data_IF_534725663052
#
_entry.id   IF_534725663052
#
_cell.length_a   1.000
_cell.length_b   1.000
_cell.length_c   1.000
_cell.angle_alpha   90.00
_cell.angle_beta   90.00
_cell.angle_gamma   90.00
#
_symmetry.space_group_name_H-M   'P 1'
#
loop_
_entity.id
_entity.type
_entity.pdbx_description
1 polymer ?
#
# COMPACT_ATOMS: atom_id res chain seq x y z
N UNK A 1 -8.60 -29.33 -7.49
CA UNK A 1 -7.78 -28.85 -6.38
C UNK A 1 -8.62 -28.67 -4.81
N UNK A 2 -8.71 -29.51 -3.99
CA UNK A 2 -9.42 -28.98 -2.74
C UNK A 2 -8.10 -28.72 -1.56
N UNK A 3 -8.34 -27.87 -0.82
CA UNK A 3 -7.72 -26.99 -0.11
C UNK A 3 -8.66 -26.55 1.19
N UNK A 4 -8.01 -27.09 2.58
CA UNK A 4 -8.69 -27.03 3.55
C UNK A 4 -7.32 -26.23 4.82
N UNK A 5 -7.35 -25.70 5.49
CA UNK A 5 -6.58 -25.21 6.42
C UNK A 5 -7.09 -24.80 7.96
N UNK A 6 -6.91 -25.68 8.87
CA UNK A 6 -7.45 -25.54 10.27
C UNK A 6 -6.17 -25.45 11.35
N UNK A 7 -6.62 -25.02 12.31
CA UNK A 7 -5.84 -25.29 13.46
C UNK A 7 -6.53 -26.17 14.58
N UNK A 8 -6.26 -27.89 14.05
CA UNK A 8 -6.95 -28.69 14.87
C UNK A 8 -6.44 -29.83 14.67
N UNK A 9 -6.57 -31.18 15.30
CA UNK A 9 -5.95 -32.31 15.15
C UNK A 9 -6.20 -32.87 13.50
N UNK A 10 -4.81 -34.17 13.11
CA UNK A 10 -4.58 -34.48 11.80
C UNK A 10 -6.29 -35.08 11.12
N UNK A 11 -7.07 -35.87 12.28
CA UNK A 11 -7.81 -36.33 11.59
C UNK A 11 -9.03 -35.63 11.68
N UNK A 12 -9.37 -34.28 12.85
CA UNK A 12 -10.20 -33.11 12.23
C UNK A 12 -10.18 -32.77 10.73
N UNK A 13 -8.43 -32.12 10.59
CA UNK A 13 -8.10 -31.60 9.21
C UNK A 13 -8.64 -32.59 8.03
N UNK A 14 -8.58 -34.45 7.93
CA UNK A 14 -8.85 -34.85 7.16
C UNK A 14 -10.38 -34.94 7.02
N UNK A 15 -11.15 -35.20 8.31
CA UNK A 15 -12.21 -35.37 7.79
C UNK A 15 -12.89 -34.10 7.18
N UNK A 16 -12.47 -32.86 7.24
CA UNK A 16 -12.75 -31.03 6.93
C UNK A 16 -12.21 -31.34 5.72
N UNK A 17 -11.36 -31.75 5.15
CA UNK A 17 -11.11 -32.03 3.74
C UNK A 17 -12.17 -32.78 2.65
N UNK A 18 -12.11 -33.94 3.47
CA UNK A 18 -13.10 -35.01 2.80
C UNK A 18 -14.86 -33.78 2.68
N UNK A 19 -14.88 -33.23 4.32
CA UNK A 19 -16.60 -32.63 3.73
C UNK A 19 -16.60 -31.50 2.49
N UNK A 20 -15.19 -31.15 2.57
CA UNK A 20 -15.56 -29.52 1.44
C UNK A 20 -15.21 -30.61 0.11
N UNK A 21 -14.62 -31.73 -0.26
CA UNK A 21 -14.63 -32.11 -1.61
C UNK A 21 -15.99 -32.83 -1.94
N UNK A 22 -16.86 -33.48 -0.71
CA UNK A 22 -18.50 -33.98 -0.84
C UNK A 22 -19.30 -32.72 -1.17
N UNK A 23 -19.13 -31.94 -0.86
CA UNK A 23 -19.52 -30.50 -0.95
C UNK A 23 -20.01 -29.98 -2.49
N UNK A 24 -18.66 -30.32 -3.12
CA UNK A 24 -18.20 -29.89 -4.55
C UNK A 24 -19.61 -30.06 -5.74
N UNK A 25 -20.14 -29.04 -5.76
CA UNK A 25 -21.15 -29.69 -7.43
C UNK A 25 -20.59 -28.82 -8.46
N UNK A 26 -19.58 -29.80 -8.91
CA UNK A 26 -19.13 -29.54 -10.26
C UNK A 26 -19.68 -28.64 -11.27
N UNK A 27 -20.90 -29.07 -11.82
CA UNK A 27 -21.72 -28.16 -12.77
C UNK A 27 -22.29 -26.83 -12.49
N UNK A 28 -22.58 -26.73 -11.09
CA UNK A 28 -23.18 -25.48 -10.24
C UNK A 28 -21.70 -24.61 -10.05
N UNK A 29 -20.74 -25.06 -9.31
CA UNK A 29 -19.67 -23.80 -9.39
C UNK A 29 -18.69 -23.52 -10.80
N UNK A 30 -18.74 -24.50 -11.74
CA UNK A 30 -18.48 -24.00 -13.50
C UNK A 30 -19.17 -22.72 -13.52
N UNK A 31 -20.71 -22.93 -13.55
CA UNK A 31 -21.74 -21.69 -13.89
C UNK A 31 -21.23 -20.77 -12.94
N UNK A 32 -20.89 -20.69 -11.49
CA UNK A 32 -20.95 -19.75 -10.74
C UNK A 32 -19.60 -19.34 -11.48
N UNK A 33 -18.51 -19.59 -11.74
CA UNK A 33 -16.96 -18.91 -11.88
C UNK A 33 -17.18 -18.70 -12.99
N UNK A 34 -17.56 -18.82 -14.02
CA UNK A 34 -17.86 -18.25 -15.43
C UNK A 34 -18.99 -17.43 -15.64
N UNK A 35 -19.48 -17.17 -14.94
CA UNK A 35 -20.87 -15.98 -14.37
C UNK A 35 -19.70 -14.98 -13.39
N UNK A 36 -19.09 -15.39 -12.44
CA UNK A 36 -18.05 -14.20 -11.80
C UNK A 36 -17.06 -13.79 -12.72
N UNK A 37 -16.26 -14.56 -13.58
CA UNK A 37 -15.20 -14.19 -14.56
C UNK A 37 -16.40 -13.17 -15.71
N UNK A 38 -16.94 -12.93 -15.76
CA UNK A 38 -17.89 -12.00 -16.83
C UNK A 38 -18.28 -11.40 -16.40
N UNK A 39 -18.41 -11.07 -15.01
CA UNK A 39 -18.78 -10.03 -14.34
C UNK A 39 -18.19 -9.40 -14.03
N UNK A 40 -16.42 -10.31 -13.94
CA UNK A 40 -15.49 -9.15 -13.43
C UNK A 40 -14.65 -8.47 -15.12
N UNK A 41 -14.68 -9.19 -16.22
CA UNK A 41 -14.21 -8.53 -17.36
C UNK A 41 -15.02 -7.35 -17.87
N UNK A 42 -16.23 -7.63 -17.67
CA UNK A 42 -17.47 -6.28 -18.01
C UNK A 42 -17.24 -5.45 -17.38
N UNK A 43 -16.62 -5.43 -15.97
CA UNK A 43 -16.35 -4.44 -15.60
C UNK A 43 -15.22 -3.36 -15.04
N UNK A 44 -14.43 -3.79 -16.12
CA UNK A 44 -13.16 -2.82 -16.84
C UNK A 44 -12.49 -3.54 -17.61
N UNK A 45 -12.26 -2.94 -18.46
CA UNK A 45 -11.18 -3.27 -19.99
C UNK A 45 -10.40 -2.36 -20.14
N UNK A 46 -9.19 -2.35 -21.34
CA UNK A 46 -8.27 -1.50 -21.84
C UNK A 46 -8.28 -2.26 -22.97
N UNK A 47 -8.44 -1.62 -24.26
CA UNK A 47 -8.61 -2.00 -25.57
C UNK A 47 -7.91 -1.44 -26.30
N UNK A 48 -6.84 -1.16 -27.19
CA UNK A 48 -5.69 0.00 -28.24
C UNK A 48 -5.83 -0.83 -29.07
N UNK A 49 -6.09 -0.13 -30.19
CA UNK A 49 -6.09 -0.35 -31.98
C UNK A 49 -5.49 0.66 -32.60
N UNK A 50 -4.49 0.56 -33.62
CA UNK A 50 -3.94 1.57 -34.35
C UNK A 50 -4.85 1.94 -34.97
N UNK A 51 -5.88 0.90 -36.02
CA UNK A 51 -6.86 2.04 -36.69
C UNK A 51 -8.38 2.24 -36.28
N UNK A 52 -8.40 2.56 -35.03
CA UNK A 52 -9.71 3.27 -34.25
C UNK A 52 -10.67 2.45 -34.40
N UNK A 53 -10.48 1.40 -35.22
CA UNK A 53 -11.52 0.46 -35.75
C UNK A 53 -12.13 -0.31 -34.28
N UNK A 54 -13.01 -0.10 -33.71
CA UNK A 54 -13.29 -0.82 -32.51
C UNK A 54 -13.85 -2.82 -32.86
N UNK A 55 -13.06 -3.19 -33.51
CA UNK A 55 -12.75 -4.81 -33.26
C UNK A 55 -12.96 -5.43 -32.22
N UNK A 56 -14.14 -6.17 -32.20
CA UNK A 56 -14.46 -7.07 -30.74
C UNK A 56 -13.71 -6.37 -29.51
N UNK A 57 -14.37 -5.71 -28.62
CA UNK A 57 -13.64 -5.53 -27.16
C UNK A 57 -13.18 -6.88 -26.67
N UNK A 58 -13.89 -7.62 -27.06
CA UNK A 58 -13.34 -9.34 -26.41
C UNK A 58 -12.31 -10.08 -26.90
N UNK A 59 -11.84 -9.47 -28.31
CA UNK A 59 -11.27 -9.96 -29.13
C UNK A 59 -9.44 -10.29 -29.85
N UNK A 60 -9.08 -10.97 -28.11
CA UNK A 60 -8.09 -11.72 -28.04
C UNK A 60 -8.99 -12.51 -27.38
N UNK A 61 -9.04 -13.96 -28.98
CA UNK A 61 -9.54 -15.11 -28.21
C UNK A 61 -8.53 -15.53 -27.39
N UNK A 62 -8.76 -15.80 -25.98
CA UNK A 62 -8.67 -16.39 -24.26
C UNK A 62 -7.81 -16.97 -24.99
N UNK A 63 -7.62 -17.69 -25.85
CA UNK A 63 -6.71 -19.31 -26.07
C UNK A 63 -5.57 -18.64 -26.50
N UNK A 64 -4.95 -17.32 -26.51
CA UNK A 64 -3.80 -17.84 -27.15
C UNK A 64 -2.86 -15.97 -26.82
N UNK A 65 -2.98 -15.63 -25.86
CA UNK A 65 -2.29 -14.40 -25.48
C UNK A 65 -0.64 -14.37 -25.38
N UNK A 66 -0.29 -15.37 -26.21
CA UNK A 66 1.11 -16.01 -26.06
C UNK A 66 1.73 -15.58 -28.07
N UNK A 67 0.80 -15.44 -28.78
CA UNK A 67 0.76 -14.90 -29.75
C UNK A 67 0.73 -13.61 -30.16
N UNK A 68 1.06 -12.51 -28.99
CA UNK A 68 1.44 -11.12 -29.53
C UNK A 68 2.55 -11.17 -29.58
N UNK A 69 2.60 -10.48 -30.77
CA UNK A 69 3.66 -10.07 -31.47
C UNK A 69 4.45 -9.09 -30.11
N UNK A 70 6.00 -9.35 -30.21
CA UNK A 70 6.69 -8.59 -28.99
C UNK A 70 6.80 -7.23 -29.59
N UNK A 71 6.70 -6.81 -30.94
CA UNK A 71 6.80 -5.56 -31.36
C UNK A 71 5.84 -4.78 -31.51
N UNK A 72 5.03 -5.57 -31.17
CA UNK A 72 3.39 -4.72 -30.98
C UNK A 72 3.43 -3.91 -29.80
N UNK A 73 3.72 -3.13 -29.57
CA UNK A 73 3.77 -2.41 -27.92
C UNK A 73 2.28 -1.81 -27.69
N UNK A 74 1.11 -2.02 -28.25
CA UNK A 74 -0.21 -1.49 -27.77
C UNK A 74 -0.62 -2.81 -27.79
N UNK A 75 -0.33 -4.09 -28.39
CA UNK A 75 -1.07 -5.05 -28.01
C UNK A 75 -0.21 -5.77 -26.69
N UNK A 76 1.14 -5.68 -26.97
CA UNK A 76 1.72 -6.15 -25.23
C UNK A 76 1.13 -5.56 -24.35
N UNK A 77 0.71 -3.97 -24.42
CA UNK A 77 -0.03 -3.22 -23.14
C UNK A 77 -1.41 -3.31 -22.90
N UNK A 78 -2.10 -4.42 -23.37
CA UNK A 78 -3.41 -4.95 -23.59
C UNK A 78 -3.07 -5.82 -22.78
N UNK A 79 -2.52 -6.94 -23.38
CA UNK A 79 -1.81 -8.18 -22.99
C UNK A 79 -1.27 -8.11 -21.13
N UNK A 80 -0.46 -7.05 -20.95
CA UNK A 80 0.25 -7.11 -19.98
C UNK A 80 -0.99 -6.72 -18.70
N UNK A 81 -1.42 -5.88 -19.28
CA UNK A 81 -2.51 -5.48 -18.73
C UNK A 81 -3.79 -6.56 -17.72
N UNK A 82 -4.58 -7.25 -19.09
CA UNK A 82 -4.97 -8.41 -18.82
C UNK A 82 -4.69 -9.37 -17.95
N UNK A 83 -3.35 -9.61 -18.43
CA UNK A 83 -2.98 -10.83 -17.26
C UNK A 83 -2.35 -10.20 -15.96
N UNK A 84 -2.19 -9.14 -15.76
CA UNK A 84 -2.27 -8.46 -14.57
C UNK A 84 -3.63 -8.61 -13.99
N UNK A 85 -4.54 -8.15 -14.41
CA UNK A 85 -5.45 -7.88 -13.65
C UNK A 85 -6.70 -9.27 -13.91
N UNK A 86 -6.02 -10.18 -14.40
CA UNK A 86 -6.22 -11.57 -14.12
C UNK A 86 -5.86 -12.28 -12.79
N UNK A 87 -4.31 -12.01 -12.53
CA UNK A 87 -3.78 -12.42 -11.32
C UNK A 87 -3.97 -11.88 -9.95
N UNK A 88 -4.76 -10.37 -10.41
CA UNK A 88 -5.16 -9.63 -9.23
C UNK A 88 -6.70 -10.46 -8.82
N UNK A 89 -7.20 -11.15 -9.71
CA UNK A 89 -8.42 -11.20 -9.72
C UNK A 89 -8.52 -12.42 -9.09
N UNK A 90 -7.10 -13.73 -9.38
CA UNK A 90 -6.91 -14.70 -8.53
C UNK A 90 -6.57 -14.44 -7.50
N UNK A 91 -6.24 -13.35 -6.88
CA UNK A 91 -5.54 -13.22 -5.03
C UNK A 91 -6.26 -12.20 -4.24
N UNK A 92 -7.31 -11.62 -4.78
CA UNK A 92 -8.56 -10.74 -3.89
C UNK A 92 -8.97 -11.30 -2.89
N UNK A 93 -10.10 -12.14 -3.08
CA UNK A 93 -10.71 -12.22 -2.27
C UNK A 93 -10.42 -13.06 -0.83
N UNK A 94 -9.17 -12.75 -0.65
CA UNK A 94 -8.67 -13.73 0.71
C UNK A 94 -9.04 -12.68 2.10
N UNK A 95 -9.56 -13.33 3.39
CA UNK A 95 -8.97 -12.79 4.79
C UNK A 95 -8.19 -11.99 4.80
N UNK A 96 -7.38 -12.35 3.92
CA UNK A 96 -5.43 -11.49 3.93
C UNK A 96 -5.26 -10.05 2.87
N UNK A 97 -4.55 -9.94 2.88
CA UNK A 97 -4.38 -8.80 2.00
C UNK A 97 -4.05 -9.50 0.67
N UNK A 98 -4.02 -9.18 -0.37
CA UNK A 98 -3.02 -9.39 -1.72
C UNK A 98 -1.29 -9.05 -1.07
N UNK A 99 -0.75 -9.91 -1.09
CA UNK A 99 0.92 -10.19 -1.23
C UNK A 99 1.31 -9.31 -2.74
N UNK A 100 2.24 -8.59 -2.64
CA UNK A 100 3.12 -8.56 -3.57
C UNK A 100 4.66 -8.28 -3.64
N UNK A 101 5.44 -9.10 -3.06
CA UNK A 101 6.49 -9.41 -2.54
C UNK A 101 7.23 -9.74 -3.90
N UNK A 102 7.74 -8.79 -5.44
CA UNK A 102 8.61 -9.37 -5.96
C UNK A 102 7.31 -10.14 -6.76
N UNK A 103 6.27 -10.29 -6.62
CA UNK A 103 4.85 -10.89 -7.38
C UNK A 103 4.16 -11.07 -7.07
N UNK A 104 2.92 -11.31 -7.78
CA UNK A 104 1.41 -11.88 -6.89
C UNK A 104 1.49 -13.40 -6.84
N UNK A 105 2.54 -14.27 -7.28
CA UNK A 105 2.55 -15.50 -7.24
C UNK A 105 3.68 -16.35 -6.20
N UNK A 106 4.32 -16.96 -6.07
CA UNK A 106 4.93 -17.68 -5.92
C UNK A 106 5.81 -18.34 -7.13
N UNK A 107 7.33 -18.00 -7.08
CA UNK A 107 7.82 -18.50 -8.39
C UNK A 107 9.08 -19.33 -8.35
N UNK A 108 9.67 -19.78 -8.94
CA UNK A 108 11.12 -20.55 -8.82
C UNK A 108 12.43 -19.77 -8.39
N UNK A 109 13.56 -19.53 -6.41
CA UNK A 109 13.95 -18.77 -6.98
C UNK A 109 15.45 -18.90 -8.02
N UNK A 110 15.19 -19.28 -8.57
CA UNK A 110 16.37 -19.51 -9.87
C UNK A 110 16.38 -18.52 -10.67
N UNK A 111 15.20 -17.53 -10.59
CA UNK A 111 14.90 -16.35 -12.15
C UNK A 111 15.23 -15.44 -10.84
N UNK A 112 15.46 -15.15 -10.11
CA UNK A 112 16.44 -14.23 -8.79
C UNK A 112 17.63 -14.47 -8.75
N UNK A 113 18.26 -15.76 -8.31
CA UNK A 113 19.73 -16.12 -8.04
C UNK A 113 19.52 -17.80 -8.77
N UNK A 114 20.54 -17.77 -9.54
CA UNK A 114 20.80 -18.88 -10.42
C UNK A 114 21.11 -20.29 -9.34
N UNK A 115 21.88 -19.63 -8.29
CA UNK A 115 22.45 -20.38 -6.79
C UNK A 115 21.92 -20.80 -6.25
N UNK A 116 20.04 -20.21 -6.07
CA UNK A 116 19.74 -20.43 -4.55
C UNK A 116 18.98 -22.09 -4.75
N UNK A 117 18.47 -22.94 -3.78
CA UNK A 117 18.28 -23.96 -4.02
C UNK A 117 16.35 -23.66 -3.92
N UNK A 118 15.80 -24.37 -4.82
CA UNK A 118 14.29 -24.88 -5.17
C UNK A 118 13.75 -24.69 -4.16
N UNK A 119 12.45 -23.85 -3.93
CA UNK A 119 11.55 -24.12 -2.88
C UNK A 119 10.22 -23.51 -3.62
N UNK A 120 8.93 -24.30 -3.46
CA UNK A 120 7.89 -23.96 -3.55
C UNK A 120 7.06 -22.63 -3.22
N UNK A 121 7.58 -22.60 -2.28
CA UNK A 121 6.83 -21.14 -1.45
C UNK A 121 7.57 -19.61 -1.67
N UNK A 122 8.82 -19.87 -2.63
CA UNK A 122 9.46 -18.63 -2.67
C UNK A 122 8.71 -17.29 -2.66
N UNK A 123 8.65 -16.44 -2.52
CA UNK A 123 8.70 -15.09 -2.65
C UNK A 123 9.92 -14.12 -1.99
N UNK A 124 10.29 -13.32 -2.58
CA UNK A 124 11.12 -12.19 -2.22
C UNK A 124 11.14 -11.66 -0.65
N UNK A 125 11.80 -10.86 -0.13
CA UNK A 125 11.60 -10.15 1.14
C UNK A 125 11.15 -10.93 2.06
N UNK A 126 11.31 -11.91 2.07
CA UNK A 126 10.76 -12.92 3.12
C UNK A 126 9.75 -13.81 3.43
N UNK A 127 8.81 -13.45 2.14
CA UNK A 127 7.00 -13.63 1.70
C UNK A 127 6.10 -13.73 3.00
N UNK A 128 6.49 -13.77 4.44
CA UNK A 128 5.75 -13.62 5.32
C UNK A 128 4.89 -12.81 5.83
N UNK A 129 5.81 -11.61 5.41
CA UNK A 129 5.09 -10.22 5.74
C UNK A 129 4.39 -9.96 4.81
N UNK A 130 3.64 -8.23 5.01
CA UNK A 130 2.73 -7.61 4.46
C UNK A 130 3.67 -6.61 3.67
N UNK A 131 4.59 -6.44 2.93
CA UNK A 131 5.18 -4.74 2.63
C UNK A 131 4.31 -3.91 1.70
N UNK A 132 3.93 -2.78 2.88
CA UNK A 132 3.24 -2.03 2.40
C UNK A 132 3.49 -1.18 0.80
N UNK A 133 4.91 -0.45 1.13
CA UNK A 133 5.40 -0.18 -0.18
C UNK A 133 4.97 -0.67 -1.67
N UNK A 134 5.03 -2.10 -1.49
CA UNK A 134 4.79 -3.29 -2.54
C UNK A 134 3.25 -3.28 -2.70
N UNK A 135 2.52 -3.86 -1.72
CA UNK A 135 1.36 -3.61 -1.95
C UNK A 135 0.47 -2.88 -2.66
N UNK A 136 0.51 -1.01 -2.11
CA UNK A 136 0.16 -0.31 -3.18
C UNK A 136 0.22 -0.35 -4.66
N UNK A 137 1.33 -0.87 -4.99
CA UNK A 137 1.26 -1.03 -6.80
C UNK A 137 -0.03 -2.10 -7.06
N UNK A 138 -0.60 -2.68 -6.68
CA UNK A 138 -1.58 -3.78 -7.03
C UNK A 138 -2.89 -2.90 -6.46
N UNK A 139 -2.95 -2.15 -5.49
CA UNK A 139 -4.42 -1.60 -4.81
C UNK A 139 -4.60 -0.68 -5.41
N UNK A 140 -3.69 0.62 -5.76
CA UNK A 140 -3.95 1.65 -6.90
C UNK A 140 -4.29 1.53 -7.94
N UNK A 141 -4.05 0.05 -8.93
CA UNK A 141 -5.30 -0.25 -10.05
C UNK A 141 -6.03 -1.11 -10.14
N UNK A 142 -6.49 -1.55 -8.56
CA UNK A 142 -7.86 -2.04 -8.47
C UNK A 142 -9.08 -0.81 -7.91
N UNK A 143 -8.34 0.17 -7.14
CA UNK A 143 -8.84 1.58 -7.38
C UNK A 143 -9.47 1.92 -8.29
N UNK A 144 -8.56 2.23 -9.70
CA UNK A 144 -8.94 2.78 -10.63
C UNK A 144 -9.95 2.25 -11.48
N UNK A 145 -9.73 0.61 -11.52
CA UNK A 145 -10.52 -0.25 -12.01
C UNK A 145 -12.07 -0.64 -11.78
N UNK A 146 -12.03 0.34 -10.28
CA UNK A 146 -13.67 -0.16 -9.99
C UNK A 146 -14.00 -1.40 -9.15
N UNK A 147 -12.79 -1.93 -9.06
CA UNK A 147 -12.32 -2.97 -8.28
C UNK A 147 -12.39 -2.95 -6.76
N UNK A 148 -13.35 -2.40 -6.53
CA UNK A 148 -13.62 -2.04 -4.80
C UNK A 148 -13.35 -2.91 -3.77
N UNK A 149 -14.67 -4.63 -4.34
CA UNK A 149 -14.77 -4.93 -3.24
C UNK A 149 -13.35 -6.13 -3.38
N UNK A 150 -12.75 -5.86 -4.11
CA UNK A 150 -10.93 -6.73 -4.24
C UNK A 150 -9.74 -5.59 -2.77
N UNK A 151 -10.37 -4.90 -2.92
CA UNK A 151 -9.90 -3.86 -1.99
C UNK A 151 -10.07 -3.83 -0.32
N UNK A 152 -11.57 -4.62 -0.08
CA UNK A 152 -11.50 -4.70 1.27
C UNK A 152 -10.41 -5.81 2.30
N UNK A 153 -10.53 -6.89 1.61
CA UNK A 153 -9.40 -7.52 2.72
C UNK A 153 -8.28 -6.62 2.98
N UNK A 154 -7.69 -5.48 2.34
CA UNK A 154 -6.80 -4.74 2.86
C UNK A 154 -6.87 -3.83 3.69
N UNK A 155 -8.22 -3.19 3.46
CA UNK A 155 -8.56 -2.00 4.55
C UNK A 155 -9.14 -2.65 5.71
N UNK A 156 -9.72 -3.93 5.95
CA UNK A 156 -10.02 -4.77 6.98
C UNK A 156 -9.04 -5.03 7.20
N UNK A 157 -7.72 -5.88 6.89
CA UNK A 157 -6.72 -6.04 7.45
C UNK A 157 -6.01 -4.92 7.94
N UNK A 158 -5.71 -3.68 7.93
CA UNK A 158 -5.29 -2.16 8.98
C UNK A 158 -6.31 -2.17 9.96
N UNK A 159 -7.81 -1.75 9.29
CA UNK A 159 -8.08 -1.65 10.98
C UNK A 159 -8.48 -3.21 11.60
N UNK A 160 -7.93 -4.10 11.15
CA UNK A 160 -8.19 -5.61 12.45
C UNK A 160 -6.38 -5.14 13.30
N UNK A 161 -5.47 -4.84 12.63
CA UNK A 161 -4.49 -4.37 13.45
C UNK A 161 -4.19 -3.06 13.86
N UNK A 162 -4.67 -2.44 14.25
CA UNK A 162 -4.49 -0.70 14.32
C UNK A 162 -4.60 -0.57 16.34
N UNK A 163 -5.54 -1.90 16.56
CA UNK A 163 -5.20 -1.65 18.17
C UNK A 163 -3.88 -2.20 18.25
N UNK A 164 -2.80 -2.81 17.84
CA UNK A 164 -1.81 -3.19 17.82
C UNK A 164 -0.81 -1.71 17.41
N UNK A 165 -1.16 -1.45 16.43
CA UNK A 165 -0.59 -0.14 16.08
C UNK A 165 -0.51 1.10 16.80
N UNK A 166 -1.38 1.40 17.45
CA UNK A 166 -1.39 2.13 18.73
C UNK A 166 -1.20 1.81 19.44
N UNK A 167 -0.61 1.21 20.36
CA UNK A 167 -0.30 0.26 21.62
C UNK A 167 1.07 0.53 20.74
N UNK A 168 2.00 0.41 20.22
CA UNK A 168 3.13 0.34 19.63
C UNK A 168 3.39 1.75 20.43
N UNK A 169 2.45 2.80 19.74
CA UNK A 169 3.68 4.44 19.78
C UNK A 169 2.90 4.63 21.49
N UNK A 170 2.45 3.77 22.27
CA UNK A 170 1.63 4.42 23.66
C UNK A 170 3.24 3.95 24.02
N UNK A 171 3.09 2.43 23.92
CA UNK A 171 4.30 2.03 24.57
C UNK A 171 5.76 2.34 24.32
N UNK A 172 6.41 2.89 23.14
CA UNK A 172 7.62 3.28 22.58
C UNK A 172 7.73 4.34 22.82
N UNK A 173 6.60 5.13 22.52
CA UNK A 173 7.17 6.52 23.13
C UNK A 173 5.72 7.53 23.58
N UNK A 174 5.27 6.89 24.08
CA UNK A 174 3.96 7.33 25.13
C UNK A 174 3.29 8.68 25.01
N UNK A 175 3.05 8.13 23.32
CA UNK A 175 1.58 9.17 22.98
C UNK A 175 0.46 8.49 21.97
N UNK A 176 -0.39 9.24 21.68
CA UNK A 176 -1.31 8.45 21.04
C UNK A 176 -1.30 8.28 19.51
N UNK A 177 -2.00 7.87 18.60
CA UNK A 177 -2.02 7.54 17.25
C UNK A 177 -1.32 6.08 16.81
N UNK A 178 -1.72 5.91 15.45
CA UNK A 178 -1.30 4.48 15.00
C UNK A 178 0.22 4.01 14.27
N UNK A 179 1.18 3.69 14.71
CA UNK A 179 2.30 3.76 14.19
C UNK A 179 2.24 1.99 12.90
N UNK A 180 1.96 2.01 11.94
CA UNK A 180 2.54 1.12 11.33
C UNK A 180 3.95 1.35 10.80
N UNK A 181 4.65 -0.29 10.51
CA UNK A 181 5.68 -0.33 10.19
C UNK A 181 5.55 -0.31 8.56
N UNK A 182 6.24 -0.36 7.27
CA UNK A 182 6.43 -0.69 6.29
C UNK A 182 6.09 -2.20 6.05
N UNK A 183 6.88 -2.85 6.90
CA UNK A 183 6.67 -4.53 6.66
C UNK A 183 6.53 -5.37 8.04
N UNK A 184 4.74 -5.83 7.97
CA UNK A 184 3.78 -6.11 8.85
C UNK A 184 3.70 -7.42 8.60
N UNK A 185 4.10 -8.40 10.29
CA UNK A 185 3.37 -9.50 9.91
C UNK A 185 1.60 -9.59 10.30
N UNK A 186 1.08 -11.05 9.79
CA UNK A 186 -0.30 -10.60 10.53
C UNK A 186 -1.13 -9.96 11.44
N UNK A 187 -0.43 -9.94 12.42
CA UNK A 187 -0.71 -9.94 14.27
C UNK A 187 -0.12 -8.09 14.35
N UNK A 188 0.27 -7.55 13.25
CA UNK A 188 0.50 -5.87 13.55
C UNK A 188 1.94 -6.15 13.88
N UNK A 189 2.19 -6.74 13.83
CA UNK A 189 4.14 -6.54 14.07
C UNK A 189 5.08 -6.33 13.06
N UNK A 190 6.17 -5.25 13.05
CA UNK A 190 7.01 -5.26 12.52
C UNK A 190 8.00 -6.85 12.09
N UNK A 191 8.35 -7.25 11.04
CA UNK A 191 9.34 -8.48 10.80
C UNK A 191 10.04 -8.69 11.52
N UNK A 192 10.12 -9.39 12.30
CA UNK A 192 11.04 -9.93 12.99
C UNK A 192 12.57 -10.13 12.41
N UNK A 193 13.23 -10.08 11.12
CA UNK A 193 14.20 -10.11 10.76
C UNK A 193 14.64 -8.81 10.43
N UNK A 194 13.92 -7.74 10.11
CA UNK A 194 13.70 -6.15 9.73
C UNK A 194 13.99 -5.64 11.09
N UNK A 195 13.13 -5.60 12.36
CA UNK A 195 13.05 -5.20 13.60
C UNK A 195 14.64 -5.58 14.35
N UNK A 196 15.18 -6.86 13.61
CA UNK A 196 16.92 -6.84 14.31
C UNK A 196 17.25 -7.89 15.67
N UNK A 197 17.40 -8.86 15.39
CA UNK A 197 17.58 -9.51 16.34
C UNK A 197 19.15 -9.02 17.07
N UNK A 198 19.69 -8.32 16.24
CA UNK A 198 21.10 -7.65 16.18
C UNK A 198 21.14 -6.34 16.56
N UNK A 199 20.11 -5.64 16.80
CA UNK A 199 20.22 -4.05 17.22
C UNK A 199 20.77 -3.76 18.29
N UNK A 200 21.47 -2.29 18.66
CA UNK A 200 22.23 -2.15 19.74
C UNK A 200 20.93 -2.12 21.00
N UNK A 201 21.64 -2.38 21.82
CA UNK A 201 20.51 -1.82 23.70
C UNK A 201 20.55 -0.83 23.11
N UNK A 202 20.83 0.16 22.65
CA UNK A 202 20.06 1.53 22.84
C UNK A 202 19.46 2.39 21.37
N UNK A 203 19.62 1.01 20.40
CA UNK A 203 18.56 1.35 19.44
C UNK A 203 17.07 1.64 20.09
N UNK A 204 16.36 2.97 19.64
CA UNK A 204 14.92 3.04 19.40
C UNK A 204 14.08 1.75 19.30
N UNK A 205 13.41 0.90 20.43
CA UNK A 205 12.80 -0.27 20.21
C UNK A 205 11.34 -0.24 19.38
N UNK A 206 10.58 1.24 19.47
CA UNK A 206 9.78 1.23 18.21
C UNK A 206 10.39 1.04 16.64
N UNK A 207 11.56 1.37 16.16
CA UNK A 207 12.16 1.44 15.18
C UNK A 207 12.32 0.07 14.72
N UNK A 208 12.61 -0.08 13.36
CA UNK A 208 12.56 -1.44 12.51
C UNK A 208 14.56 -0.93 12.70
N UNK A 209 15.48 -1.86 12.83
CA UNK A 209 16.64 -1.96 12.43
C UNK A 209 17.09 -2.32 11.00
N UNK A 210 16.57 -1.35 10.32
CA UNK A 210 16.87 -1.38 8.71
C UNK A 210 16.88 -0.35 7.91
N UNK A 211 18.21 0.13 7.90
CA UNK A 211 18.32 1.68 7.49
C UNK A 211 17.64 2.12 6.39
N UNK A 212 16.85 1.19 5.77
CA UNK A 212 15.41 1.48 4.27
C UNK A 212 14.22 1.68 5.04
N UNK A 213 14.11 0.96 6.20
CA UNK A 213 12.77 0.92 6.34
C UNK A 213 12.22 2.04 8.28
N UNK A 214 13.48 2.19 8.07
CA UNK A 214 13.52 2.62 10.17
C UNK A 214 12.51 3.88 10.26
N UNK A 215 12.34 4.63 9.25
CA UNK A 215 11.45 5.99 9.55
C UNK A 215 10.28 6.24 8.15
N UNK A 216 9.96 4.91 7.84
CA UNK A 216 9.29 4.83 6.49
C UNK A 216 7.99 4.48 6.96
N UNK A 217 7.02 4.98 7.58
CA UNK A 217 5.62 5.12 8.34
C UNK A 217 4.41 6.13 7.28
N UNK A 218 4.84 6.52 6.53
CA UNK A 218 3.64 6.98 4.93
C UNK A 218 3.03 6.32 4.45
N UNK A 219 3.32 5.03 3.93
CA UNK A 219 2.46 4.07 3.45
C UNK A 219 1.25 3.91 3.49
N UNK A 220 1.15 3.58 4.53
CA UNK A 220 -0.47 3.67 5.35
C UNK A 220 -1.31 4.68 5.37
N UNK A 221 -0.95 5.78 5.10
CA UNK A 221 -1.34 7.33 4.48
C UNK A 221 -2.06 7.15 2.93
N UNK A 222 -1.44 6.10 2.20
CA UNK A 222 -2.07 5.63 0.59
C UNK A 222 -2.84 4.83 1.00
N UNK A 223 -2.92 3.59 1.71
CA UNK A 223 -4.56 3.34 2.32
C UNK A 223 -5.16 4.01 2.56
N UNK A 224 -5.10 4.77 3.33
CA UNK A 224 -5.72 5.69 4.03
C UNK A 224 -6.92 6.71 3.27
N UNK A 225 -6.18 7.17 2.13
CA UNK A 225 -6.57 7.81 0.51
C UNK A 225 -7.18 6.66 0.24
N UNK A 226 -6.85 5.63 -0.32
CA UNK A 226 -7.68 4.62 -0.91
C UNK A 226 -9.16 4.35 -0.08
N UNK A 227 -9.13 4.58 0.75
CA UNK A 227 -10.97 4.22 2.02
C UNK A 227 -11.45 5.31 1.50
N UNK A 228 -10.72 6.75 1.33
CA UNK A 228 -11.34 8.04 1.01
C UNK A 228 -11.98 7.75 -0.30
N UNK A 229 -11.39 7.58 -1.02
CA UNK A 229 -11.49 7.60 -2.76
C UNK A 229 -12.55 6.65 -2.91
N UNK A 230 -12.46 5.26 -2.05
CA UNK A 230 -13.80 4.56 -2.60
C UNK A 230 -15.03 5.33 -2.32
N UNK A 231 -14.85 5.87 -1.13
CA UNK A 231 -15.69 6.82 -0.90
C UNK A 231 -16.26 7.79 -2.05
N UNK A 232 -15.71 8.88 -2.29
CA UNK A 232 -16.07 9.62 -3.51
C UNK A 232 -16.06 8.83 -4.42
N UNK A 233 -15.30 7.78 -4.97
CA UNK A 233 -15.85 6.88 -6.21
C UNK A 233 -17.36 6.83 -6.66
N UNK A 234 -17.76 6.19 -5.04
CA UNK A 234 -18.55 4.89 -5.61
C UNK A 234 -20.16 5.31 -4.28
N UNK A 235 -19.16 5.80 -3.20
CA UNK A 235 -20.50 6.23 -1.74
C UNK A 235 -20.20 4.98 -0.59
N UNK A 236 -18.95 4.64 -1.11
CA UNK A 236 -18.88 3.12 0.12
C UNK A 236 -18.96 3.84 1.20
N UNK A 237 -19.79 3.05 2.22
CA UNK A 237 -19.65 3.63 3.52
C UNK A 237 -18.64 3.04 4.47
N UNK A 238 -17.64 4.26 4.53
CA UNK A 238 -16.40 4.07 5.32
C UNK A 238 -16.17 4.26 6.66
N UNK A 239 -17.17 4.81 7.38
CA UNK A 239 -17.28 5.25 8.92
C UNK A 239 -16.80 3.63 9.47
N UNK A 240 -16.93 2.92 9.43
CA UNK A 240 -15.75 1.54 9.81
C UNK A 240 -14.69 1.85 9.94
N UNK A 241 -13.69 2.33 9.04
CA UNK A 241 -12.62 2.78 8.97
C UNK A 241 -12.22 4.10 9.26
N UNK A 242 -13.16 5.21 10.08
CA UNK A 242 -13.04 6.49 10.57
C UNK A 242 -11.62 6.71 11.44
N UNK A 243 -11.89 5.39 12.44
CA UNK A 243 -10.61 5.35 13.32
C UNK A 243 -9.14 4.68 13.05
N UNK A 244 -8.83 4.32 12.22
CA UNK A 244 -7.90 4.01 11.42
C UNK A 244 -7.38 5.59 10.23
N UNK A 245 -8.44 6.18 10.29
CA UNK A 245 -7.71 7.27 9.44
C UNK A 245 -7.33 8.37 10.48
N UNK A 246 -7.97 8.47 11.43
CA UNK A 246 -8.01 9.33 12.23
C UNK A 246 -6.81 8.90 13.15
N UNK A 247 -6.67 7.87 13.28
CA UNK A 247 -5.61 7.25 14.22
C UNK A 247 -4.13 7.07 13.40
N UNK A 248 -4.19 6.77 12.16
CA UNK A 248 -3.40 6.87 11.82
C UNK A 248 -2.21 8.56 11.29
N UNK A 249 -3.31 9.88 10.99
CA UNK A 249 -3.22 11.07 11.35
C UNK A 249 -2.59 11.57 12.33
N UNK A 250 -3.10 10.85 13.46
CA UNK A 250 -2.58 11.47 14.70
C UNK A 250 -1.48 10.73 15.27
N UNK A 251 -1.04 9.67 14.76
CA UNK A 251 0.36 9.49 15.00
C UNK A 251 1.74 10.25 14.23
N UNK A 252 1.15 10.73 12.75
CA UNK A 252 2.19 11.81 12.37
C UNK A 252 2.24 13.20 13.13
N UNK A 253 1.26 13.86 13.44
CA UNK A 253 1.23 14.87 14.43
C UNK A 253 1.62 15.09 15.90
N UNK A 254 1.43 13.80 16.72
CA UNK A 254 2.11 13.46 18.24
C UNK A 254 3.75 12.95 17.83
N UNK A 255 4.01 12.24 16.57
CA UNK A 255 5.23 11.60 17.00
C UNK A 255 6.03 12.45 16.88
N UNK A 256 5.93 13.79 15.70
CA UNK A 256 7.07 14.08 15.03
C UNK A 256 6.69 15.62 16.71
N UNK A 257 5.99 15.70 16.95
CA UNK A 257 5.94 16.76 17.67
C UNK A 257 6.64 16.18 19.01
N UNK A 258 6.75 15.09 19.49
CA UNK A 258 7.44 14.01 20.09
C UNK A 258 8.73 14.39 20.10
N UNK A 259 9.43 13.93 18.78
CA UNK A 259 10.50 13.74 18.24
C UNK A 259 10.84 14.87 18.55
N UNK A 260 10.29 16.41 18.34
CA UNK A 260 10.90 17.53 18.37
C UNK A 260 11.40 17.84 19.72
N UNK A 261 10.03 17.58 20.73
CA UNK A 261 11.07 17.71 22.45
C UNK A 261 11.85 17.10 22.80
N UNK A 262 12.09 15.38 22.57
CA UNK A 262 13.18 14.13 22.63
C UNK A 262 15.09 15.16 22.27
N UNK A 263 14.60 16.44 21.05
CA UNK A 263 15.69 16.55 20.28
C UNK A 263 16.06 18.45 21.16
N UNK A 264 15.37 18.91 22.06
CA UNK A 264 15.27 19.91 22.81
C UNK A 264 14.70 21.21 21.85
N UNK A 265 13.90 21.14 21.07
CA UNK A 265 13.45 21.72 20.22
C UNK A 265 11.87 22.02 20.49
N UNK A 266 11.40 23.20 20.00
CA UNK A 266 9.94 23.38 19.87
C UNK A 266 9.41 22.24 19.36
N UNK A 267 7.77 22.27 19.20
CA UNK A 267 7.12 21.20 18.88
C UNK A 267 6.92 21.68 17.23
N UNK A 268 6.38 22.84 17.32
CA UNK A 268 6.53 23.43 16.29
C UNK A 268 7.79 24.52 15.36
N UNK A 269 7.61 24.75 14.31
CA UNK A 269 8.66 25.49 13.64
C UNK A 269 7.76 27.09 14.00
N UNK A 270 9.44 28.13 13.46
CA UNK A 270 8.43 29.91 13.56
C UNK A 270 7.72 30.22 12.97
N UNK A 271 6.98 29.17 11.88
CA UNK A 271 6.02 29.37 11.17
C UNK A 271 4.67 28.19 11.35
N UNK A 272 4.97 27.71 12.40
CA UNK A 272 3.97 27.14 13.21
C UNK A 272 3.73 25.47 12.41
N UNK A 273 4.66 24.92 12.00
CA UNK A 273 4.52 23.82 11.01
C UNK A 273 5.04 22.66 12.08
N UNK A 274 4.86 21.54 11.87
CA UNK A 274 5.87 20.20 12.07
C UNK A 274 7.26 20.33 11.34
N UNK A 275 8.30 19.84 11.81
CA UNK A 275 9.65 18.99 11.05
C UNK A 275 9.30 17.82 11.34
N UNK A 276 8.89 17.26 10.09
CA UNK A 276 9.18 15.95 10.05
C UNK A 276 10.64 15.68 9.67
N UNK A 277 11.13 15.44 11.08
CA UNK A 277 12.84 14.74 11.23
C UNK A 277 12.92 14.06 12.39
N UNK A 278 13.09 12.89 12.46
CA UNK A 278 14.37 12.26 11.49
C UNK A 278 13.33 11.39 10.28
N UNK A 279 13.17 11.33 8.94
CA UNK A 279 12.18 10.66 7.50
C UNK A 279 12.88 10.26 6.68
N UNK A 280 12.76 9.05 6.00
CA UNK A 280 12.40 8.44 4.68
C UNK A 280 12.09 9.38 4.00
N UNK A 281 13.29 9.32 2.53
CA UNK A 281 12.00 9.61 1.30
C UNK A 281 11.99 8.67 0.25
N UNK A 282 11.31 7.56 0.24
CA UNK A 282 11.49 6.89 -0.59
C UNK A 282 12.69 5.38 -0.50
N UNK A 283 12.83 5.13 0.16
CA UNK A 283 13.97 4.28 1.21
C UNK A 283 15.14 4.77 0.68
N UNK A 284 15.47 5.53 -0.14
CA UNK A 284 16.46 6.37 -0.54
C UNK A 284 17.85 7.17 0.19
N UNK A 285 16.66 7.70 0.69
CA UNK A 285 16.81 9.41 1.42
C UNK A 285 16.98 8.89 3.01
N UNK A 286 17.78 9.19 3.77
CA UNK A 286 17.68 8.80 5.26
C UNK A 286 17.76 9.80 5.96
N UNK A 287 17.76 9.84 7.43
CA UNK A 287 17.93 11.26 7.88
C UNK A 287 17.35 12.60 7.48
N UNK A 288 16.13 12.71 6.55
CA UNK A 288 15.34 13.92 5.75
C UNK A 288 14.78 14.93 7.16
N UNK A 289 14.44 15.75 6.64
CA UNK A 289 14.09 16.54 7.19
C UNK A 289 12.73 16.98 5.92
N UNK A 290 11.91 16.63 6.42
CA UNK A 290 10.15 16.88 5.78
C UNK A 290 10.76 16.44 4.58
N UNK A 291 10.47 14.82 4.71
CA UNK A 291 10.21 13.87 3.19
C UNK A 291 9.03 14.16 2.23
N UNK A 292 9.36 14.63 0.85
CA UNK A 292 8.67 14.73 0.18
C UNK A 292 7.23 13.94 0.28
N UNK A 293 7.32 12.19 0.09
CA UNK A 293 6.55 11.38 0.30
C UNK A 293 5.58 11.73 1.36
N UNK A 294 6.09 11.81 2.80
CA UNK A 294 5.09 11.86 3.29
C UNK A 294 4.61 13.74 3.74
N UNK A 295 4.93 14.25 2.91
CA UNK A 295 4.61 15.53 2.80
C UNK A 295 3.28 15.96 2.26
N UNK A 296 3.70 15.46 1.02
CA UNK A 296 2.80 15.17 0.23
C UNK A 296 1.56 13.94 0.30
N UNK A 297 1.68 13.12 0.84
CA UNK A 297 0.66 11.95 1.24
C UNK A 297 -0.47 12.58 2.64
N UNK A 298 0.17 13.27 3.17
CA UNK A 298 -0.29 14.11 4.48
C UNK A 298 -1.18 15.30 3.96
N UNK A 299 -0.64 15.95 2.68
CA UNK A 299 -1.99 16.86 2.47
C UNK A 299 -2.46 16.34 1.87
N UNK A 300 -2.41 15.24 0.88
CA UNK A 300 -3.79 14.54 0.50
C UNK A 300 -5.20 14.16 1.01
N UNK A 301 -4.04 13.29 1.83
CA UNK A 301 -5.04 12.72 3.00
C UNK A 301 -5.89 13.29 3.61
N UNK A 302 -5.41 14.73 4.79
CA UNK A 302 -5.90 15.80 5.38
C UNK A 302 -7.04 16.36 4.44
N UNK A 303 -6.66 16.88 2.94
CA UNK A 303 -7.65 17.21 1.89
C UNK A 303 -8.72 16.59 1.96
N UNK A 304 -8.67 15.46 1.36
CA UNK A 304 -9.26 14.15 0.99
C UNK A 304 -10.51 14.28 2.61
N UNK A 305 -9.83 13.94 3.97
CA UNK A 305 -10.48 13.68 5.42
C UNK A 305 -11.56 14.93 5.35
N UNK A 306 -10.60 16.13 5.21
CA UNK A 306 -11.68 17.18 5.33
C UNK A 306 -13.05 17.46 4.61
N UNK A 307 -12.77 16.97 3.08
CA UNK A 307 -14.37 17.06 2.69
C UNK A 307 -15.34 15.85 3.14
N UNK A 308 -14.77 14.41 3.35
CA UNK A 308 -15.23 13.54 4.33
C UNK A 308 -16.34 13.62 5.25
N UNK A 309 -14.96 14.61 6.46
CA UNK A 309 -15.36 14.71 7.64
C UNK A 309 -16.62 16.27 8.47
N UNK A 310 -16.61 16.60 6.75
CA UNK A 310 -17.36 17.78 6.76
C UNK A 310 -18.74 18.08 7.56
N UNK A 311 -19.13 17.41 8.27
CA UNK A 311 -20.59 16.77 8.90
C UNK A 311 -19.79 16.55 10.59
N UNK A 312 -19.19 16.64 10.60
CA UNK A 312 -18.41 15.71 12.04
C UNK A 312 -17.59 16.71 12.79
N UNK A 313 -18.00 17.57 13.45
CA UNK A 313 -17.11 18.53 14.20
C UNK A 313 -15.73 18.52 14.64
N UNK A 314 -16.00 17.45 15.47
CA UNK A 314 -14.32 16.88 15.94
C UNK A 314 -13.32 16.81 15.43
N UNK A 315 -14.05 15.60 14.28
CA UNK A 315 -12.86 15.00 13.63
C UNK A 315 -12.23 15.93 12.30
N UNK A 316 -13.35 17.03 11.87
CA UNK A 316 -13.38 18.04 11.25
C UNK A 316 -12.13 19.18 11.58
N UNK A 317 -12.51 19.61 12.91
CA UNK A 317 -11.80 20.44 13.49
C UNK A 317 -10.24 19.37 13.83
N UNK A 318 -9.84 18.86 14.29
CA UNK A 318 -8.15 18.32 14.29
C UNK A 318 -7.92 17.86 12.76
N UNK A 319 -8.89 18.12 11.42
CA UNK A 319 -8.04 17.42 10.27
C UNK A 319 -7.60 18.86 9.76
N UNK A 320 -8.65 19.77 10.66
CA UNK A 320 -8.07 21.42 10.02
C UNK A 320 -7.16 22.09 10.50
N UNK A 321 -7.00 21.48 11.77
CA UNK A 321 -5.80 21.93 12.61
C UNK A 321 -4.28 21.46 12.46
N UNK A 322 -4.74 19.83 11.95
CA UNK A 322 -3.36 19.49 11.37
C UNK A 322 -3.09 20.02 9.57
N UNK A 323 -3.97 20.10 8.87
CA UNK A 323 -3.28 21.39 8.29
C UNK A 323 -2.77 21.94 7.94
N UNK A 324 -2.94 22.95 9.05
CA UNK A 324 -2.21 24.06 9.33
C UNK A 324 -0.95 24.08 9.55
N UNK A 325 -1.11 22.50 10.17
CA UNK A 325 0.95 22.53 10.67
C UNK A 325 1.67 21.68 9.93
N UNK A 326 0.96 20.90 8.79
CA UNK A 326 2.05 20.41 7.59
C UNK A 326 2.95 21.41 6.85
N UNK A 327 3.89 20.84 6.67
CA UNK A 327 4.81 22.17 5.98
C UNK A 327 4.55 21.98 4.87
N UNK A 328 4.98 22.61 3.64
CA UNK A 328 5.14 22.89 2.28
C UNK A 328 6.04 21.78 1.64
N UNK A 329 5.33 21.39 0.74
CA UNK A 329 6.04 20.14 -0.63
C UNK A 329 7.75 20.68 -0.48
N UNK A 330 8.56 20.11 -0.48
CA UNK A 330 9.92 21.11 -0.53
C UNK A 330 10.39 20.74 -2.11
N UNK A 331 10.67 22.27 -2.58
CA UNK A 331 11.10 22.51 -4.14
C UNK A 331 12.72 23.00 -4.00
N UNK A 332 13.03 22.52 -5.32
CA UNK A 332 14.40 22.27 -5.26
C UNK A 332 14.67 23.26 -6.95
N UNK A 333 15.42 24.51 -6.69
CA UNK A 333 15.70 24.99 -8.27
C UNK A 333 16.91 24.67 -9.08
N UNK A 334 16.80 23.97 -10.19
CA UNK A 334 18.25 23.39 -10.75
C UNK A 334 17.85 23.99 -12.33
N UNK A 335 19.02 24.88 -12.24
CA UNK A 335 19.03 25.74 -13.82
C UNK A 335 17.30 26.69 -13.52
N UNK A 336 17.02 26.70 -14.22
CA UNK A 336 15.53 27.68 -14.92
C UNK A 336 14.39 26.74 -14.01
N UNK A 337 14.62 25.91 -13.94
CA UNK A 337 13.13 24.58 -13.52
C UNK A 337 13.33 24.40 -12.14
N UNK A 338 12.06 24.88 -11.02
CA UNK A 338 11.46 24.22 -10.21
C UNK A 338 11.24 22.77 -10.56
N UNK A 339 11.74 22.13 -9.35
CA UNK A 339 11.35 20.71 -9.11
C UNK A 339 11.16 20.14 -7.40
N UNK A 340 10.36 19.18 -7.79
CA UNK A 340 9.99 18.87 -6.17
C UNK A 340 11.38 18.28 -5.68
N UNK A 341 12.02 18.58 -4.65
CA UNK A 341 13.17 17.75 -4.27
C UNK A 341 12.49 16.70 -3.41
N UNK A 342 13.48 15.99 -3.08
CA UNK A 342 12.70 14.25 -2.13
C UNK A 342 12.58 14.97 -1.14
N UNK A 343 13.36 15.98 -0.45
CA UNK A 343 12.64 16.30 1.23
C UNK A 343 13.87 17.66 1.05
N UNK A 344 13.59 18.14 2.31
CA UNK A 344 13.71 19.67 2.35
C UNK A 344 15.76 19.95 2.79
N UNK A 345 16.05 19.01 3.34
CA UNK A 345 17.50 18.28 3.46
C UNK A 345 17.32 17.40 3.50
N UNK A 346 18.43 16.36 3.11
CA UNK A 346 19.16 15.42 3.29
C UNK A 346 20.65 15.16 3.46
N UNK A 347 20.77 14.19 4.07
CA UNK A 347 22.03 13.89 4.61
C UNK A 347 23.38 13.39 4.04
N UNK A 348 22.61 13.35 2.85
CA UNK A 348 23.93 13.04 1.83
C UNK A 348 23.63 13.56 0.26
N UNK A 349 24.12 14.39 0.02
CA UNK A 349 24.60 14.92 -1.30
C UNK A 349 25.01 13.50 -2.88
N UNK A 350 24.05 12.66 -2.87
CA UNK A 350 24.17 12.38 -4.54
C UNK A 350 22.65 12.24 -4.91
N UNK A 351 22.58 13.64 -5.67
CA UNK A 351 21.46 13.66 -6.34
C UNK A 351 22.03 13.54 -7.83
N UNK A 352 21.91 12.42 -8.36
CA UNK A 352 22.17 11.44 -9.19
C UNK A 352 21.15 10.74 -9.74
N UNK A 353 20.00 11.40 -10.32
CA UNK A 353 19.02 10.32 -11.07
C UNK A 353 18.52 9.17 -11.02
N UNK A 354 17.56 9.43 -10.19
CA UNK A 354 16.65 8.09 -10.60
C UNK A 354 15.65 8.32 -9.13
N UNK A 355 14.89 9.54 -9.56
CA UNK A 355 13.44 10.03 -8.88
C UNK A 355 12.59 8.88 -9.57
N UNK A 356 12.56 7.67 -8.75
CA UNK A 356 10.99 6.61 -9.11
C UNK A 356 9.65 7.62 -8.72
N UNK A 357 9.66 7.90 -9.92
CA UNK A 357 8.32 8.36 -9.87
C UNK A 357 7.54 7.72 -9.99
N UNK A 358 6.78 6.93 -8.60
CA UNK A 358 5.86 6.81 -7.72
C UNK A 358 4.99 7.41 -7.46
N UNK A 359 3.90 7.53 -7.40
CA UNK A 359 2.50 7.90 -6.80
C UNK A 359 2.34 9.48 -6.69
N UNK A 360 3.37 10.26 -6.51
CA UNK A 360 3.36 11.75 -7.12
C UNK A 360 3.13 12.21 -8.18
N UNK A 361 3.39 11.26 -8.68
CA UNK A 361 2.51 11.53 -11.00
C UNK A 361 1.27 11.74 -10.50
N UNK A 362 0.79 10.77 -9.87
CA UNK A 362 -0.98 10.94 -9.81
C UNK A 362 -1.43 11.83 -8.99
N UNK A 363 -0.63 12.00 -7.82
CA UNK A 363 -1.80 13.07 -6.74
C UNK A 363 -1.60 14.55 -7.54
N UNK A 364 -0.26 14.82 -7.76
CA UNK A 364 -0.19 16.26 -8.25
C UNK A 364 -1.35 16.33 -9.85
N UNK A 365 -1.47 15.40 -10.40
CA UNK A 365 -2.09 15.37 -11.77
C UNK A 365 -3.82 15.60 -11.57
N UNK A 366 -4.32 14.87 -10.79
CA UNK A 366 -5.54 15.14 -10.33
C UNK A 366 -6.28 16.65 -10.18
N UNK A 367 -5.63 17.31 -10.09
CA UNK A 367 -6.01 19.13 -9.48
C UNK A 367 -6.05 20.00 -10.59
N UNK A 368 -5.86 19.22 -12.24
CA UNK A 368 -6.65 19.94 -13.06
C UNK A 368 -7.30 19.44 -13.93
N UNK A 369 -8.64 19.12 -13.96
CA UNK A 369 -9.74 18.91 -14.87
C UNK A 369 -10.96 19.61 -14.01
#
# INVERSE_FOLDING_TARGET
MTLNTAQSSFEEWEEGLVQTEKSVELVKNRKQTRKWWNEFWNRSYIYLDDAGQLANPHGLDADDLSLVDPADSLAVAVRNYTLFRYMLGCNAYSKWPTKFNGGLFTFDPVWVNPDMAFTPDFRRWGGGTHTAQNQRLVYWPMLKNGDFDMMLPQFDYYLRILPTAEKRSRIYWNHEGACFAEQIENFGLPNPAEYGFKRPPAFDKGLEYNAWLEYEWDTVLEFCLMILETHRYRGMDIRSYEPLILSSLRFFDEHYRYLARQRGCKELDGNGKLVLFPGSACETYKMTYNASSTVAALHVVLQAAGSYFKEKAEALAFVREMQQRIPSIPLHTIGNKIMISPALVCDHFICHSYCHFSVLSHILLSDRT
#
